data_IF_479989851851
#
_entry.id   IF_479989851851
#
_cell.length_a   1.000
_cell.length_b   1.000
_cell.length_c   1.000
_cell.angle_alpha   90.00
_cell.angle_beta   90.00
_cell.angle_gamma   90.00
#
_symmetry.space_group_name_H-M   'P 1'
#
loop_
_entity.id
_entity.type
_entity.pdbx_description
1 polymer ?
#
# COMPACT_ATOMS: atom_id res chain seq x y z
N UNK A 1 -51.98 -15.26 -18.85
CA UNK A 1 -52.01 -15.36 -19.97
C UNK A 1 -51.09 -14.76 -20.17
N UNK A 2 -49.45 -14.89 -20.26
CA UNK A 2 -48.37 -14.34 -21.11
C UNK A 2 -48.44 -13.75 -22.22
N UNK A 3 -48.28 -12.58 -22.81
CA UNK A 3 -47.60 -12.13 -23.64
C UNK A 3 -46.62 -10.71 -23.63
N UNK A 4 -45.10 -11.59 -24.19
CA UNK A 4 -43.92 -10.68 -24.61
C UNK A 4 -43.93 -8.94 -24.44
N UNK A 5 -42.85 -8.77 -24.30
CA UNK A 5 -42.34 -7.09 -24.27
C UNK A 5 -42.08 -7.10 -25.91
N UNK A 6 -42.12 -5.95 -26.36
CA UNK A 6 -41.44 -5.39 -27.10
C UNK A 6 -40.16 -4.66 -26.76
N UNK A 7 -38.88 -4.32 -27.25
CA UNK A 7 -37.47 -3.59 -26.81
C UNK A 7 -37.65 -2.24 -27.11
N UNK A 8 -37.71 -1.55 -26.98
CA UNK A 8 -36.60 -0.32 -26.95
C UNK A 8 -37.22 0.47 -27.84
N UNK A 9 -37.19 1.78 -26.94
CA UNK A 9 -36.85 3.53 -27.51
C UNK A 9 -36.39 3.75 -26.86
N UNK A 10 -35.50 4.97 -26.21
CA UNK A 10 -34.53 5.27 -25.62
C UNK A 10 -35.25 6.45 -25.16
N UNK A 11 -35.10 6.96 -23.97
CA UNK A 11 -34.79 8.20 -23.53
C UNK A 11 -33.98 8.32 -22.66
N UNK A 12 -32.86 9.22 -22.73
CA UNK A 12 -32.06 10.09 -22.07
C UNK A 12 -33.03 10.60 -20.48
N UNK A 13 -32.02 10.29 -19.23
CA UNK A 13 -32.02 11.38 -18.32
C UNK A 13 -32.28 10.01 -17.00
N UNK A 14 -30.81 10.49 -16.57
CA UNK A 14 -30.07 11.33 -15.72
C UNK A 14 -28.70 10.41 -15.44
N UNK A 15 -28.07 10.77 -16.42
CA UNK A 15 -25.87 10.65 -15.56
C UNK A 15 -26.30 11.28 -13.92
N UNK A 16 -26.67 9.72 -13.43
CA UNK A 16 -25.91 9.58 -12.03
C UNK A 16 -24.38 9.89 -12.23
N UNK A 17 -23.91 10.89 -11.47
CA UNK A 17 -22.53 10.93 -11.55
C UNK A 17 -22.03 10.05 -11.05
N UNK A 18 -21.12 9.33 -11.78
CA UNK A 18 -20.36 8.13 -10.51
C UNK A 18 -19.42 9.16 -9.83
N UNK A 19 -19.13 8.07 -8.09
CA UNK A 19 -18.03 8.78 -7.75
C UNK A 19 -16.94 8.24 -8.10
N UNK A 20 -16.31 9.65 -7.85
CA UNK A 20 -14.69 9.63 -7.96
C UNK A 20 -13.93 8.55 -8.03
N UNK A 21 -14.04 7.91 -8.91
CA UNK A 21 -12.92 6.45 -8.70
C UNK A 21 -11.71 6.79 -7.94
N UNK A 22 -11.71 6.88 -6.87
CA UNK A 22 -9.92 7.03 -6.49
C UNK A 22 -9.09 6.01 -6.59
N UNK A 23 -7.84 6.70 -7.56
CA UNK A 23 -7.34 5.42 -8.31
C UNK A 23 -6.57 4.53 -6.97
N UNK A 24 -6.79 3.08 -7.30
CA UNK A 24 -6.25 2.25 -6.10
C UNK A 24 -4.64 2.44 -6.13
N UNK A 25 -3.93 1.87 -4.92
CA UNK A 25 -2.52 2.43 -4.38
C UNK A 25 -1.77 2.03 -5.39
N UNK A 26 -2.18 0.64 -5.59
CA UNK A 26 -0.99 0.23 -6.55
C UNK A 26 -0.62 1.25 -8.35
N UNK A 27 -1.86 1.78 -8.84
CA UNK A 27 -1.95 2.81 -9.77
C UNK A 27 -1.13 4.09 -9.07
N UNK A 28 -0.64 4.65 -8.05
CA UNK A 28 -0.24 5.28 -7.34
C UNK A 28 1.30 5.37 -7.14
N UNK A 29 1.91 4.13 -6.80
CA UNK A 29 3.22 3.55 -6.81
C UNK A 29 3.92 4.12 -8.41
N UNK A 30 5.33 4.09 -7.77
CA UNK A 30 6.33 4.00 -9.19
C UNK A 30 6.00 2.66 -9.48
N UNK A 31 6.51 2.38 -10.82
CA UNK A 31 6.34 1.46 -11.82
C UNK A 31 6.97 -0.07 -11.16
N UNK A 32 8.30 0.41 -10.56
CA UNK A 32 8.74 -1.09 -9.91
C UNK A 32 8.12 -1.67 -8.40
N UNK A 33 7.18 -0.59 -8.13
CA UNK A 33 6.50 -1.24 -6.77
C UNK A 33 4.93 -1.82 -7.04
N UNK A 34 4.68 -1.54 -8.46
CA UNK A 34 3.12 -1.87 -8.31
C UNK A 34 2.50 -3.18 -8.70
N UNK A 35 4.17 -3.64 -8.90
CA UNK A 35 3.85 -5.94 -8.91
C UNK A 35 4.00 -6.22 -7.07
N UNK A 36 4.40 -5.59 -6.36
CA UNK A 36 4.56 -5.96 -4.99
C UNK A 36 3.36 -5.16 -4.35
N UNK A 37 2.67 -4.04 -4.59
CA UNK A 37 1.30 -4.03 -3.32
C UNK A 37 0.64 -4.95 -4.68
N UNK A 38 0.02 -5.95 -4.43
CA UNK A 38 -0.50 -7.54 -4.45
C UNK A 38 -1.74 -6.77 -3.15
N UNK A 39 -2.97 -7.47 -4.06
CA UNK A 39 -4.19 -7.50 -3.04
C UNK A 39 -4.21 -8.96 -2.27
N UNK A 40 -3.97 -8.52 -1.19
CA UNK A 40 -4.15 -9.91 -0.15
C UNK A 40 -5.25 -10.45 -0.05
N UNK A 41 -5.01 -11.93 -0.84
CA UNK A 41 -6.12 -13.25 -0.79
C UNK A 41 -7.12 -12.85 0.35
N UNK A 42 -8.07 -12.91 0.31
CA UNK A 42 -9.54 -12.67 1.12
C UNK A 42 -9.07 -13.66 2.15
N UNK A 43 -9.08 -14.93 1.41
CA UNK A 43 -8.58 -15.97 2.70
C UNK A 43 -6.79 -16.22 2.80
N UNK A 44 -5.95 -15.35 2.98
CA UNK A 44 -5.41 -15.65 3.09
C UNK A 44 -5.46 -15.60 4.75
N UNK A 45 -4.45 -16.83 5.59
CA UNK A 45 -4.27 -16.67 7.00
C UNK A 45 -3.23 -15.07 7.52
N UNK A 46 -3.60 -15.49 8.79
CA UNK A 46 -3.01 -14.15 9.24
C UNK A 46 -0.87 -14.10 9.24
N UNK A 47 -0.48 -15.70 9.29
CA UNK A 47 0.37 -15.15 9.04
C UNK A 47 1.39 -15.07 7.45
N UNK A 48 0.31 -15.81 6.87
CA UNK A 48 0.81 -15.19 5.16
C UNK A 48 0.47 -13.87 4.21
N UNK A 49 -1.05 -13.37 5.43
CA UNK A 49 -1.14 -11.71 4.95
C UNK A 49 0.05 -10.48 5.48
N UNK A 50 0.68 -11.32 6.98
CA UNK A 50 1.84 -10.56 7.31
C UNK A 50 3.14 -10.66 6.49
N UNK A 51 3.45 -11.75 6.18
CA UNK A 51 4.74 -12.43 5.04
C UNK A 51 4.57 -11.25 4.06
N UNK A 52 2.75 -10.97 3.51
CA UNK A 52 3.29 -10.80 2.24
C UNK A 52 3.35 -9.33 2.43
N UNK A 53 3.02 -8.29 3.03
CA UNK A 53 3.32 -6.91 4.04
C UNK A 53 4.33 -7.04 3.81
N UNK A 54 5.15 -7.80 4.49
CA UNK A 54 6.92 -7.42 4.56
C UNK A 54 7.56 -7.76 3.27
N UNK A 55 7.06 -8.36 2.72
CA UNK A 55 7.71 -9.04 1.51
C UNK A 55 7.42 -7.18 0.65
N UNK A 56 6.45 -6.59 0.38
CA UNK A 56 6.11 -5.41 0.33
C UNK A 56 6.93 -4.41 0.80
N UNK A 57 6.94 -4.02 2.04
CA UNK A 57 8.47 -3.25 2.77
C UNK A 57 9.39 -3.54 2.25
N UNK A 58 9.69 -4.60 2.06
CA UNK A 58 11.16 -4.85 1.57
C UNK A 58 11.52 -4.27 0.64
N UNK A 59 10.20 -4.38 -0.50
CA UNK A 59 10.82 -3.36 -2.28
C UNK A 59 10.37 -2.06 -1.60
N UNK A 60 9.62 -1.56 -1.06
CA UNK A 60 9.96 -0.51 -0.93
C UNK A 60 10.56 0.20 -0.14
N UNK A 61 11.41 -0.32 0.60
CA UNK A 61 12.79 0.31 1.39
C UNK A 61 13.80 -0.18 0.54
N UNK A 62 14.31 -1.09 -0.89
CA UNK A 62 14.63 -0.97 -1.44
C UNK A 62 14.61 0.34 -2.28
N UNK A 63 13.44 0.55 -3.23
CA UNK A 63 13.26 1.53 -3.80
C UNK A 63 13.64 2.96 -3.22
N UNK A 64 13.26 3.22 -1.82
CA UNK A 64 13.53 4.44 -1.40
C UNK A 64 15.38 4.70 -1.18
N UNK A 65 16.02 3.75 -0.92
CA UNK A 65 17.32 3.69 -0.74
C UNK A 65 17.95 3.52 -2.02
N UNK A 66 17.46 3.57 -3.26
CA UNK A 66 17.57 4.02 -4.83
C UNK A 66 17.04 5.06 -4.73
N UNK A 67 16.24 5.56 -4.61
CA UNK A 67 15.13 7.08 -5.03
C UNK A 67 15.02 7.97 -3.74
N UNK A 68 16.43 8.59 -2.71
CA UNK A 68 15.49 9.07 -1.90
C UNK A 68 14.82 10.18 -1.98
N UNK A 69 13.63 10.21 -1.68
CA UNK A 69 12.74 10.96 -1.63
C UNK A 69 13.03 12.39 -1.34
N UNK A 70 12.78 13.28 -2.24
CA UNK A 70 12.74 14.92 -2.00
C UNK A 70 11.59 14.86 -0.72
N UNK A 71 11.78 16.13 -0.09
CA UNK A 71 11.11 15.90 1.28
C UNK A 71 9.62 16.38 1.10
N UNK A 72 9.13 16.91 0.12
CA UNK A 72 7.34 17.16 -0.49
C UNK A 72 7.20 15.76 -1.63
N UNK A 73 7.80 15.27 -1.54
CA UNK A 73 7.58 13.82 -2.43
C UNK A 73 7.38 12.23 -1.89
N UNK A 74 7.01 12.65 -0.08
CA UNK A 74 6.78 10.87 0.97
C UNK A 74 6.01 10.11 -0.04
N UNK A 75 6.91 8.95 -0.34
CA UNK A 75 6.31 7.79 -0.75
C UNK A 75 5.66 7.09 0.45
N UNK A 76 5.63 7.18 1.25
CA UNK A 76 5.51 6.49 2.59
C UNK A 76 3.81 7.10 2.75
N UNK A 77 4.17 8.33 3.02
CA UNK A 77 2.39 9.29 3.29
C UNK A 77 1.84 9.27 2.46
N UNK A 78 2.02 8.71 0.97
CA UNK A 78 1.12 8.41 0.00
C UNK A 78 0.10 7.23 -0.06
N UNK A 79 1.54 6.41 0.38
CA UNK A 79 0.75 4.89 0.89
C UNK A 79 -0.06 5.50 2.29
N UNK A 80 0.30 5.82 3.46
CA UNK A 80 -0.29 5.84 4.26
C UNK A 80 -2.00 6.50 4.45
N UNK A 81 -2.21 7.65 3.36
CA UNK A 81 -3.37 8.20 3.17
C UNK A 81 -4.64 6.60 2.06
N UNK A 82 -4.09 5.15 1.88
CA UNK A 82 -4.39 4.77 1.04
C UNK A 82 -5.07 3.18 2.13
N UNK A 83 -4.62 3.76 3.39
CA UNK A 83 -3.98 2.07 4.69
C UNK A 83 -5.42 2.62 5.38
N UNK A 84 -6.20 1.51 5.68
CA UNK A 84 -7.63 1.39 6.53
C UNK A 84 -6.33 1.10 7.81
N UNK A 85 -6.05 1.97 8.57
CA UNK A 85 -5.47 1.35 10.02
C UNK A 85 -6.14 0.72 10.82
N UNK A 86 -7.41 0.67 10.83
CA UNK A 86 -8.65 -0.06 11.95
C UNK A 86 -9.10 -1.40 10.71
N UNK A 87 -8.60 -1.99 9.80
CA UNK A 87 -8.74 -3.02 8.84
C UNK A 87 -8.33 -3.86 10.15
N UNK A 88 -9.39 -4.98 10.10
CA UNK A 88 -9.49 -6.39 10.61
C UNK A 88 -9.53 -7.53 9.48
N UNK A 89 -8.62 -8.53 10.14
CA UNK A 89 -8.35 -10.21 9.30
C UNK A 89 -7.30 -9.21 8.22
N UNK A 90 -7.31 -10.24 7.14
CA UNK A 90 -5.70 -10.09 5.92
C UNK A 90 -5.42 -8.91 5.52
N UNK A 91 -5.94 -7.68 4.92
CA UNK A 91 -5.45 -6.47 5.45
C UNK A 91 -5.05 -5.97 6.36
N UNK A 92 -5.60 -5.94 7.52
CA UNK A 92 -4.69 -5.28 8.84
C UNK A 92 -3.56 -5.69 9.26
N UNK A 93 -3.39 -7.67 9.06
CA UNK A 93 -2.27 -8.05 8.95
C UNK A 93 -0.93 -8.09 7.89
N UNK A 94 -1.68 -7.89 6.89
CA UNK A 94 -0.65 -7.20 5.63
C UNK A 94 -0.08 -5.69 6.28
N UNK A 95 -0.36 -5.16 6.61
CA UNK A 95 -0.38 -3.33 6.76
C UNK A 95 0.90 -3.66 8.31
N UNK A 96 0.23 -4.44 9.16
CA UNK A 96 1.09 -4.70 10.42
C UNK A 96 2.61 -5.65 9.79
N UNK A 97 2.80 -6.44 8.96
CA UNK A 97 3.78 -6.52 8.06
C UNK A 97 4.14 -6.10 7.84
N UNK A 98 3.77 -4.82 7.00
CA UNK A 98 4.81 -3.98 5.99
C UNK A 98 5.13 -2.56 7.13
N UNK A 99 4.43 -2.23 8.28
CA UNK A 99 5.27 -1.46 8.83
C UNK A 99 5.95 -2.39 10.30
N UNK A 100 6.11 -2.83 10.55
CA UNK A 100 6.88 -4.07 11.04
C UNK A 100 8.37 -4.49 10.25
N UNK A 101 8.37 -4.15 9.57
CA UNK A 101 9.95 -4.71 8.47
C UNK A 101 10.45 -3.33 8.85
N UNK A 102 9.42 -1.72 8.34
CA UNK A 102 9.97 -0.45 8.58
C UNK A 102 10.52 0.00 9.98
N UNK A 103 10.01 -0.25 10.96
CA UNK A 103 9.96 -0.22 12.49
C UNK A 103 11.14 -1.24 12.42
N UNK A 104 11.98 -2.41 12.02
CA UNK A 104 12.85 -2.81 12.47
C UNK A 104 14.37 -2.39 11.71
N UNK A 105 14.17 -2.15 10.78
CA UNK A 105 15.29 -1.07 9.32
C UNK A 105 15.59 0.17 10.40
N UNK A 106 14.82 1.01 10.91
CA UNK A 106 14.61 2.24 11.47
C UNK A 106 15.60 2.28 12.55
N UNK A 107 14.93 1.35 13.69
CA UNK A 107 15.47 0.79 15.03
C UNK A 107 17.48 0.27 14.33
N UNK A 108 17.42 -0.28 13.40
CA UNK A 108 18.45 -1.09 13.29
C UNK A 108 19.59 0.37 12.98
N UNK A 109 19.03 1.10 11.88
CA UNK A 109 19.87 2.61 11.21
C UNK A 109 20.32 3.50 11.95
N UNK A 110 19.16 3.43 13.25
CA UNK A 110 19.43 4.50 14.44
C UNK A 110 20.26 3.95 15.14
N UNK A 111 20.77 2.29 15.98
CA UNK A 111 21.87 1.53 16.51
C UNK A 111 23.32 1.79 15.87
N UNK A 112 22.91 1.63 14.19
CA UNK A 112 24.31 2.49 13.62
C UNK A 112 24.41 3.44 13.52
N UNK A 113 24.07 4.19 13.53
CA UNK A 113 24.21 6.03 14.02
C UNK A 113 24.72 6.28 14.73
N UNK A 114 24.43 5.85 16.58
CA UNK A 114 24.46 6.03 17.15
C UNK A 114 25.94 4.77 17.97
N UNK A 115 26.17 4.09 17.08
CA UNK A 115 27.77 3.13 17.46
C UNK A 115 28.59 3.66 16.60
N UNK A 116 28.39 4.91 15.21
CA UNK A 116 29.82 5.56 15.01
C UNK A 116 29.41 6.59 15.39
N UNK A 117 29.26 6.85 16.57
CA UNK A 117 29.50 8.29 17.32
C UNK A 117 30.74 8.61 18.29
N UNK A 118 30.94 6.80 18.63
CA UNK A 118 31.92 6.85 19.49
C UNK A 118 33.44 6.98 18.58
N UNK A 119 33.53 6.51 17.65
CA UNK A 119 35.27 6.51 16.76
C UNK A 119 35.91 7.74 16.83
N UNK A 120 35.18 9.27 17.29
CA UNK A 120 36.10 10.40 17.08
C UNK A 120 36.87 11.05 17.93
N UNK A 121 37.75 10.17 18.80
CA UNK A 121 38.94 11.23 19.91
C UNK A 121 39.91 10.23 19.90
N UNK A 122 41.03 10.64 18.79
CA UNK A 122 42.36 10.13 19.20
C UNK A 122 43.32 11.32 17.97
#
# INVERSE_FOLDING_TARGET
MSVQRPLNHQYYSVIATEPNQQPSLAALLPQPLRGHCQAVPVDADRDSAYRIGREFSSHYIEYVLAHPSAPNDSLLARIAEHVDFAAQGPEGDYWAGFFSLLEEVMVNAVDSFDAGGSDSIH
#
